data_IF_723921807762
#
_entry.id   IF_723921807762
#
_cell.length_a   1.000
_cell.length_b   1.000
_cell.length_c   1.000
_cell.angle_alpha   90.00
_cell.angle_beta   90.00
_cell.angle_gamma   90.00
#
_symmetry.space_group_name_H-M   'P 1'
#
loop_
_entity.id
_entity.type
_entity.pdbx_description
1 polymer ?
#
# COMPACT_ATOMS: atom_id res chain seq x y z
N UNK A 1 -4.60 -10.78 10.46
CA UNK A 1 -5.42 -9.92 10.30
C UNK A 1 -5.31 -8.55 11.62
N UNK A 2 -6.12 -9.34 12.64
CA UNK A 2 -5.49 -8.55 13.61
C UNK A 2 -4.36 -8.12 14.31
N UNK A 3 -3.89 -8.66 13.96
CA UNK A 3 -2.08 -8.36 14.71
C UNK A 3 -1.61 -7.99 13.44
N UNK A 4 -1.64 -7.67 12.29
CA UNK A 4 -1.27 -6.29 11.74
C UNK A 4 -1.78 -5.43 11.98
N UNK A 5 -3.48 -5.17 11.86
CA UNK A 5 -4.38 -3.98 12.51
C UNK A 5 -3.30 -3.55 13.82
N UNK A 6 -3.01 -3.91 14.87
CA UNK A 6 -2.33 -3.78 15.66
C UNK A 6 -0.75 -3.52 15.61
N UNK A 7 -0.17 -3.97 15.01
CA UNK A 7 1.37 -3.12 14.40
C UNK A 7 0.87 -1.53 13.74
N UNK A 8 -0.45 -1.85 12.60
CA UNK A 8 -0.41 -0.42 12.24
C UNK A 8 -1.14 0.71 13.33
N UNK A 9 -1.64 0.16 14.52
CA UNK A 9 -1.74 1.23 15.16
C UNK A 9 -0.82 2.26 15.89
N UNK A 10 -0.16 0.78 16.52
CA UNK A 10 1.25 1.45 17.29
C UNK A 10 2.41 1.73 16.35
N UNK A 11 2.44 2.06 14.96
CA UNK A 11 2.84 2.40 14.13
C UNK A 11 2.58 3.52 13.84
N UNK A 12 1.35 4.22 13.77
CA UNK A 12 0.61 5.07 13.16
C UNK A 12 1.02 6.19 14.72
N UNK A 13 0.81 5.77 15.88
CA UNK A 13 1.19 6.19 17.34
C UNK A 13 2.59 7.12 17.08
N UNK A 14 3.18 6.21 16.93
CA UNK A 14 5.00 6.03 16.92
C UNK A 14 5.20 6.84 16.23
N UNK A 15 4.66 6.95 14.52
CA UNK A 15 4.03 8.08 13.63
C UNK A 15 4.19 9.39 13.66
N UNK A 16 3.29 9.58 14.42
CA UNK A 16 2.61 11.34 14.92
C UNK A 16 3.48 11.62 15.32
N UNK A 17 4.21 10.88 16.72
CA UNK A 17 5.23 11.12 17.97
C UNK A 17 6.49 11.56 17.09
N UNK A 18 6.87 10.66 15.84
CA UNK A 18 8.44 11.37 14.84
C UNK A 18 7.65 12.61 14.24
N UNK A 19 6.73 12.82 13.78
CA UNK A 19 6.18 14.40 13.16
C UNK A 19 6.43 15.34 14.15
N UNK A 20 6.00 15.08 15.45
CA UNK A 20 5.54 16.31 15.89
C UNK A 20 7.09 16.75 16.73
N UNK A 21 8.12 15.27 16.39
CA UNK A 21 9.42 16.14 16.91
C UNK A 21 10.14 15.69 15.52
N UNK A 22 9.52 16.42 14.60
CA UNK A 22 10.76 16.10 13.55
C UNK A 22 11.84 15.03 13.58
N UNK A 23 11.46 14.24 13.76
CA UNK A 23 12.59 13.27 14.20
C UNK A 23 12.89 12.21 12.34
N UNK A 24 13.60 12.01 12.28
CA UNK A 24 14.23 10.87 11.12
C UNK A 24 13.40 10.08 11.09
N UNK A 25 13.25 9.07 11.92
CA UNK A 25 12.19 8.07 12.19
C UNK A 25 10.75 8.44 11.25
N UNK A 26 10.01 9.43 11.06
CA UNK A 26 8.95 9.12 10.31
C UNK A 26 9.11 8.91 9.20
N UNK A 27 10.52 8.77 8.37
CA UNK A 27 10.80 7.95 7.32
C UNK A 27 10.57 6.74 7.12
N UNK A 28 11.53 6.16 8.47
CA UNK A 28 11.23 4.51 8.37
C UNK A 28 9.70 4.15 9.02
N UNK A 29 9.47 4.99 9.67
CA UNK A 29 7.86 4.42 10.21
C UNK A 29 6.97 4.79 9.30
N UNK A 30 7.01 5.55 8.51
CA UNK A 30 6.10 5.62 7.27
C UNK A 30 6.31 4.58 6.03
N UNK A 31 7.78 4.21 5.60
CA UNK A 31 8.03 3.18 5.06
C UNK A 31 6.99 1.66 5.63
N UNK A 32 7.32 1.60 6.78
CA UNK A 32 7.14 0.41 7.41
C UNK A 32 5.25 0.73 7.41
N UNK A 33 4.89 1.50 7.49
CA UNK A 33 3.42 1.67 7.28
C UNK A 33 2.77 1.05 5.84
N UNK A 34 3.26 1.96 4.98
CA UNK A 34 3.12 1.33 4.05
C UNK A 34 2.99 -0.19 3.38
N UNK A 35 4.31 -0.54 4.01
CA UNK A 35 4.26 -1.97 4.06
C UNK A 35 3.33 -3.08 4.77
N UNK A 36 2.78 -2.61 6.47
CA UNK A 36 1.32 -3.17 6.81
C UNK A 36 0.50 -3.33 5.99
N UNK A 37 0.26 -1.73 4.92
CA UNK A 37 -0.83 -1.66 4.42
C UNK A 37 -1.04 -2.28 3.22
N UNK A 38 -0.11 -2.81 2.31
CA UNK A 38 0.38 -3.42 1.69
C UNK A 38 -0.10 -4.87 1.58
N UNK A 39 0.40 -5.52 2.75
CA UNK A 39 0.59 -6.98 3.55
C UNK A 39 -1.30 -7.28 4.05
N UNK A 40 -1.53 -5.85 4.62
CA UNK A 40 -2.98 -6.06 4.63
C UNK A 40 -4.09 -6.24 3.77
N UNK A 41 -3.49 -5.31 2.36
CA UNK A 41 -4.43 -5.54 1.30
C UNK A 41 -4.37 -7.08 0.77
N UNK A 42 -3.35 -7.71 0.48
CA UNK A 42 -2.82 -8.66 0.45
C UNK A 42 -3.79 -10.10 1.00
N UNK A 43 -3.49 -9.78 2.47
CA UNK A 43 -4.19 -10.71 3.56
C UNK A 43 -6.34 -10.93 3.16
N UNK A 44 -6.45 -9.71 2.94
CA UNK A 44 -7.99 -9.22 2.35
C UNK A 44 -8.20 -10.45 1.35
N UNK A 45 -7.16 -10.41 0.25
CA UNK A 45 -7.92 -11.45 -0.79
C UNK A 45 -6.87 -12.92 -0.46
N UNK A 46 -7.65 -13.22 0.95
CA UNK A 46 -7.10 -14.87 1.49
C UNK A 46 -6.89 -16.08 0.42
N UNK A 47 -8.60 -15.98 -0.57
CA UNK A 47 -9.23 -16.43 -1.56
C UNK A 47 -7.80 -16.46 -2.65
N UNK A 48 -7.57 -15.79 -3.33
CA UNK A 48 -6.70 -15.93 -4.25
C UNK A 48 -5.39 -16.31 -3.64
N UNK A 49 -4.96 -15.84 -2.49
CA UNK A 49 -3.57 -16.71 -2.21
C UNK A 49 -3.60 -18.12 -2.16
N UNK A 50 -4.94 -18.72 -1.05
CA UNK A 50 -4.92 -19.83 -1.09
C UNK A 50 -4.96 -20.62 -2.74
N UNK A 51 -5.35 -19.83 -3.67
CA UNK A 51 -5.00 -20.88 -4.78
C UNK A 51 -4.14 -20.36 -5.52
N UNK A 52 -3.00 -19.68 -5.33
CA UNK A 52 -1.75 -19.66 -5.34
C UNK A 52 -1.09 -20.67 -4.91
N UNK A 53 -1.63 -21.14 -3.79
CA UNK A 53 -0.41 -21.79 -3.14
C UNK A 53 -1.10 -23.27 -3.32
N UNK A 54 -2.22 -23.31 -3.53
CA UNK A 54 -2.46 -24.52 -4.80
C UNK A 54 -2.12 -24.61 -6.10
N UNK A 55 -1.32 -23.54 -6.15
CA UNK A 55 -0.81 -23.64 -7.63
C UNK A 55 -1.74 -23.37 -8.68
N UNK A 56 -2.62 -22.73 -8.45
CA UNK A 56 -3.71 -22.05 -9.52
C UNK A 56 -3.39 -20.92 -9.93
N UNK A 57 -3.06 -20.60 -10.86
CA UNK A 57 -2.48 -19.12 -10.98
C UNK A 57 -3.07 -19.38 -12.58
N UNK A 58 -3.41 -17.94 -12.74
CA UNK A 58 -3.94 -17.73 -14.04
C UNK A 58 -3.82 -16.20 -13.97
N UNK A 59 -2.54 -15.76 -14.65
CA UNK A 59 -2.49 -14.09 -14.63
C UNK A 59 -2.78 -13.57 -15.95
N UNK A 60 -3.41 -11.98 -15.05
CA UNK A 60 -3.86 -10.92 -16.17
C UNK A 60 -2.55 -10.01 -16.08
N UNK A 61 -1.50 -9.89 -16.84
CA UNK A 61 -0.50 -8.89 -17.09
C UNK A 61 -0.76 -7.91 -17.23
N UNK A 62 -2.29 -7.26 -18.43
CA UNK A 62 -2.21 -5.99 -17.93
C UNK A 62 -2.65 -5.52 -16.36
N UNK A 63 -3.62 -6.40 -15.65
CA UNK A 63 -3.74 -6.38 -14.03
C UNK A 63 -2.54 -6.02 -12.85
N UNK A 64 -1.70 -7.07 -13.79
CA UNK A 64 -0.11 -6.92 -13.05
C UNK A 64 0.56 -6.01 -13.22
N UNK A 65 0.37 -5.36 -14.47
CA UNK A 65 1.56 -4.22 -14.70
C UNK A 65 0.84 -2.94 -13.77
N UNK A 66 -0.38 -2.76 -13.81
CA UNK A 66 -1.20 -2.02 -12.79
C UNK A 66 -0.68 -1.88 -11.36
N UNK A 67 -1.04 -3.26 -10.87
CA UNK A 67 -0.45 -3.47 -9.78
C UNK A 67 0.66 -3.53 -9.03
N UNK A 68 2.14 -3.41 -10.02
CA UNK A 68 2.99 -3.06 -10.00
C UNK A 68 3.43 -1.66 -9.86
N UNK A 69 3.14 -1.21 -11.13
CA UNK A 69 2.95 0.40 -10.91
C UNK A 69 2.49 1.00 -10.10
N UNK A 70 1.18 0.64 -9.33
CA UNK A 70 0.58 1.21 -8.29
C UNK A 70 1.83 1.05 -6.49
N UNK A 71 1.57 -0.23 -6.95
CA UNK A 71 2.84 -0.65 -5.96
C UNK A 71 4.28 0.41 -5.76
N UNK A 72 4.89 0.80 -6.97
CA UNK A 72 5.75 1.69 -6.52
C UNK A 72 5.34 2.93 -6.74
N UNK A 73 4.43 3.49 -6.68
CA UNK A 73 3.90 5.22 -6.74
C UNK A 73 3.77 5.27 -4.75
N UNK A 74 2.71 4.13 -4.78
CA UNK A 74 2.53 3.99 -3.15
C UNK A 74 3.21 3.57 -2.51
N UNK A 75 4.02 3.24 -2.20
CA UNK A 75 4.84 2.58 -1.56
C UNK A 75 6.45 3.93 -1.29
N UNK A 76 5.56 4.32 -1.94
CA UNK A 76 6.94 6.17 -1.63
C UNK A 76 5.75 6.60 -0.80
N UNK A 77 6.47 7.23 0.52
CA UNK A 77 5.44 7.92 1.43
C UNK A 77 5.25 8.97 1.26
N UNK A 78 4.41 9.88 1.61
CA UNK A 78 3.63 10.79 1.49
C UNK A 78 4.46 11.95 1.82
N UNK A 79 4.67 11.66 3.28
CA UNK A 79 6.29 12.97 3.26
C UNK A 79 6.80 13.58 2.35
N UNK A 80 7.27 11.81 1.55
CA UNK A 80 8.48 12.09 0.24
C UNK A 80 7.76 12.93 -0.91
N UNK A 81 6.92 13.05 -1.31
CA UNK A 81 5.35 13.56 -2.03
C UNK A 81 5.49 15.27 -2.14
N UNK A 82 5.36 15.09 -0.83
CA UNK A 82 5.48 16.90 0.00
C UNK A 82 7.01 17.08 -0.03
N UNK A 83 7.46 16.81 -0.19
CA UNK A 83 9.21 17.25 -0.46
C UNK A 83 9.24 17.76 -1.88
N UNK A 84 8.85 16.75 -2.69
CA UNK A 84 9.41 16.56 -3.99
C UNK A 84 8.29 17.66 -4.76
N UNK A 85 6.88 18.21 -4.78
CA UNK A 85 6.45 18.93 -4.98
C UNK A 85 6.05 20.26 -4.65
N UNK A 86 5.98 20.47 -3.07
CA UNK A 86 5.87 21.64 -2.80
C UNK A 86 4.69 22.76 -2.63
N UNK A 87 3.20 21.71 -2.63
CA UNK A 87 2.08 22.12 -1.97
C UNK A 87 1.40 22.84 -3.14
N UNK A 88 1.30 22.87 -4.39
CA UNK A 88 0.53 23.12 -5.55
C UNK A 88 0.60 21.70 -6.62
N UNK A 89 -0.60 21.24 -6.47
CA UNK A 89 -0.24 19.90 -7.07
C UNK A 89 -1.61 19.22 -7.94
N UNK A 90 -1.40 18.87 -8.91
CA UNK A 90 -2.64 18.01 -9.53
C UNK A 90 -3.11 17.42 -9.07
N UNK A 91 -4.49 16.29 -9.17
CA UNK A 91 -5.21 16.10 -8.47
C UNK A 91 -4.55 15.01 -8.07
N UNK A 92 -3.66 13.94 -8.90
CA UNK A 92 -2.82 12.81 -9.02
C UNK A 92 -2.03 12.56 -8.38
N UNK A 93 -1.46 13.94 -7.74
CA UNK A 93 -0.16 14.03 -6.91
C UNK A 93 -0.66 13.80 -5.25
N UNK A 94 -2.03 14.49 -5.28
CA UNK A 94 -2.62 14.39 -3.96
C UNK A 94 -3.39 13.25 -3.23
N UNK A 95 -3.71 12.47 -4.18
CA UNK A 95 -3.91 11.19 -3.62
C UNK A 95 -2.68 10.33 -3.16
N UNK A 96 -1.52 10.83 -3.17
CA UNK A 96 -0.06 10.11 -2.47
C UNK A 96 0.18 11.44 -1.48
N UNK A 97 -0.10 12.35 -1.82
CA UNK A 97 0.55 13.10 -0.72
C UNK A 97 -0.36 13.17 1.00
N UNK A 98 -1.35 12.82 0.82
CA UNK A 98 -2.28 12.71 2.08
C UNK A 98 -2.01 11.27 2.68
N UNK A 99 -1.48 11.08 3.75
CA UNK A 99 -1.35 9.39 4.66
C UNK A 99 -2.26 8.79 3.82
N UNK A 100 -3.59 8.87 4.46
CA UNK A 100 -5.09 8.52 4.62
C UNK A 100 -5.24 7.68 2.97
N UNK A 101 -4.98 8.80 1.90
CA UNK A 101 -5.09 8.33 0.77
C UNK A 101 -4.43 6.97 0.31
N UNK A 102 -2.68 7.68 0.53
CA UNK A 102 -2.09 6.73 0.31
C UNK A 102 -1.91 5.29 0.64
N UNK A 103 -2.19 5.59 1.90
CA UNK A 103 -2.24 3.96 2.34
C UNK A 103 -3.85 3.03 2.38
N UNK A 104 -4.41 3.71 1.18
CA UNK A 104 -5.96 3.29 0.39
C UNK A 104 -5.46 2.61 -0.51
N UNK A 105 -4.09 3.70 -1.64
CA UNK A 105 -3.52 2.83 -2.69
C UNK A 105 -2.65 2.05 -2.27
N UNK A 106 -2.56 1.89 -1.27
CA UNK A 106 -1.29 0.68 -0.74
C UNK A 106 -1.66 -0.17 -0.38
N UNK A 107 -3.19 -0.38 -0.33
CA UNK A 107 -3.54 -1.67 0.51
C UNK A 107 -4.53 -2.40 -0.99
N UNK A 108 -4.69 -1.05 -2.07
CA UNK A 108 -5.39 -1.53 -3.30
C UNK A 108 -4.09 -2.21 -4.24
N UNK A 109 -3.14 -1.58 -3.98
CA UNK A 109 -1.92 -2.31 -4.21
C UNK A 109 -1.78 -3.92 -3.75
N UNK A 110 -1.95 -4.29 -3.05
CA UNK A 110 -1.80 -5.43 -2.36
C UNK A 110 -2.69 -6.57 -2.85
N UNK A 111 -3.78 -5.86 -2.82
CA UNK A 111 -5.47 -6.68 -3.67
C UNK A 111 -5.01 -7.11 -5.18
N UNK A 112 -4.84 -5.94 -5.67
CA UNK A 112 -4.68 -5.93 -6.95
C UNK A 112 -3.43 -6.76 -7.49
N UNK A 113 -2.33 -7.23 -6.65
CA UNK A 113 -0.93 -7.90 -7.14
C UNK A 113 -2.00 -9.48 -6.67
N UNK A 114 -3.04 -9.67 -5.68
CA UNK A 114 -3.24 -11.81 -5.58
C UNK A 114 -4.06 -11.94 -6.61
N UNK A 115 -5.21 -10.24 -7.08
CA UNK A 115 -5.94 -10.78 -8.07
C UNK A 115 -5.68 -10.45 -9.49
N UNK A 116 -4.10 -9.75 -9.68
CA UNK A 116 -3.73 -10.10 -11.25
C UNK A 116 -2.70 -11.44 -11.28
N UNK A 117 -2.64 -12.67 -10.20
CA UNK A 117 -2.21 -13.74 -9.87
C UNK A 117 -3.30 -14.69 -10.06
N UNK A 118 -4.63 -14.67 -9.49
CA UNK A 118 -5.60 -15.21 -9.92
C UNK A 118 -6.68 -14.59 -10.42
N UNK A 119 -6.62 -14.01 -11.51
CA UNK A 119 -7.79 -13.74 -12.50
C UNK A 119 -8.38 -15.08 -13.26
N UNK A 120 -9.90 -14.35 -12.82
CA UNK A 120 -10.58 -15.44 -13.41
C UNK A 120 -11.11 -14.52 -14.66
N UNK A 121 -11.45 -15.06 -15.73
CA UNK A 121 -12.17 -14.39 -16.76
C UNK A 121 -13.76 -14.97 -16.96
N UNK A 122 -14.23 -15.63 -15.28
CA UNK A 122 -15.68 -15.95 -15.90
C UNK A 122 -16.50 -15.31 -14.70
N UNK A 123 -16.69 -14.05 -14.42
CA UNK A 123 -18.01 -13.48 -14.32
C UNK A 123 -18.23 -12.04 -15.01
#
# INVERSE_FOLDING_TARGET
MLLILYFMDTTYDNLQEAYRKNDESMFRLSYFMSFLGFIFGTLIEWRGIKQLLQRNVNPSWLLLLVAIALTFFSFIPSVVWGEWYGGINPFYIDMFLFPERNLVLTVLSGILVIRSLTYDRTK
#
